data_IF_498435105694
#
_entry.id   IF_498435105694
#
_cell.length_a   1.000
_cell.length_b   1.000
_cell.length_c   1.000
_cell.angle_alpha   90.00
_cell.angle_beta   90.00
_cell.angle_gamma   90.00
#
_symmetry.space_group_name_H-M   'P 1'
#
loop_
_entity.id
_entity.type
_entity.pdbx_description
1 polymer ?
#
# COMPACT_ATOMS: atom_id res chain seq x y z
N UNK A 1 -25.54 -5.43 0.36
CA UNK A 1 -24.13 -4.85 0.84
C UNK A 1 -23.18 -4.39 -0.62
N UNK A 2 -22.77 -3.07 -0.42
CA UNK A 2 -21.63 -2.20 -1.55
C UNK A 2 -20.55 -3.18 -2.21
N UNK A 3 -20.95 -3.13 -3.62
CA UNK A 3 -19.68 -3.64 -4.01
C UNK A 3 -18.54 -3.03 -4.10
N UNK A 4 -18.67 -1.84 -3.92
CA UNK A 4 -17.09 -0.99 -3.43
C UNK A 4 -16.56 -1.66 -2.14
N UNK A 5 -17.12 -1.96 -1.45
CA UNK A 5 -16.27 -2.77 -0.13
C UNK A 5 -15.93 -4.05 -0.47
N UNK A 6 -16.18 -4.96 -1.06
CA UNK A 6 -16.03 -5.64 -1.84
C UNK A 6 -14.80 -5.77 -2.49
N UNK A 7 -14.74 -4.58 -3.90
CA UNK A 7 -13.80 -4.22 -4.22
C UNK A 7 -12.58 -3.36 -3.41
N UNK A 8 -12.85 -3.12 -2.50
CA UNK A 8 -11.72 -2.29 -1.52
C UNK A 8 -10.80 -3.34 -0.76
N UNK A 9 -12.15 -4.69 0.10
CA UNK A 9 -11.04 -5.25 0.27
C UNK A 9 -10.18 -6.39 -0.93
N UNK A 10 -10.80 -6.55 -1.63
CA UNK A 10 -9.51 -7.19 -2.79
C UNK A 10 -8.00 -6.42 -3.41
N UNK A 11 -9.08 -5.00 -3.60
CA UNK A 11 -7.68 -4.34 -4.02
C UNK A 11 -6.44 -4.32 -2.68
N UNK A 12 -7.11 -3.87 -1.49
CA UNK A 12 -6.01 -4.32 -0.50
C UNK A 12 -5.35 -5.00 0.01
N UNK A 13 -5.56 -6.40 -0.70
CA UNK A 13 -5.20 -7.91 -0.39
C UNK A 13 -4.34 -7.54 -1.87
N UNK A 14 -4.35 -7.58 -2.98
CA UNK A 14 -3.59 -7.12 -3.96
C UNK A 14 -2.18 -6.14 -3.69
N UNK A 15 -2.76 -5.28 -3.10
CA UNK A 15 -1.65 -3.97 -2.83
C UNK A 15 -0.34 -4.60 -1.31
N UNK A 16 -1.20 -5.59 -0.63
CA UNK A 16 -0.27 -5.94 0.16
C UNK A 16 0.80 -7.11 -0.35
N UNK A 17 -0.14 -7.54 -1.27
CA UNK A 17 1.31 -8.45 -1.96
C UNK A 17 2.02 -7.98 -3.10
N UNK A 18 1.63 -6.60 -3.63
CA UNK A 18 2.65 -6.07 -4.47
C UNK A 18 3.63 -5.21 -3.75
N UNK A 19 3.29 -4.47 -1.81
CA UNK A 19 4.03 -3.86 -1.12
C UNK A 19 5.46 -5.33 -0.83
N UNK A 20 5.18 -6.59 -0.38
CA UNK A 20 5.72 -7.33 -0.39
C UNK A 20 6.72 -8.04 -1.87
N UNK A 21 6.17 -7.67 -2.83
CA UNK A 21 6.60 -7.78 -4.11
C UNK A 21 7.74 -6.62 -4.55
N UNK A 22 7.62 -6.00 -3.96
CA UNK A 22 8.46 -4.34 -3.78
C UNK A 22 10.24 -4.74 -3.21
N UNK A 23 10.30 -5.27 -2.21
CA UNK A 23 11.01 -5.93 -0.87
C UNK A 23 11.80 -6.74 -1.95
N UNK A 24 11.39 -7.86 -3.14
CA UNK A 24 11.74 -8.57 -3.73
C UNK A 24 12.53 -8.06 -5.09
N UNK A 25 11.71 -6.83 -5.19
CA UNK A 25 12.18 -6.65 -6.77
C UNK A 25 13.50 -5.12 -6.49
N UNK A 26 13.49 -4.74 -5.18
CA UNK A 26 14.59 -3.93 -4.67
C UNK A 26 16.01 -5.35 -4.27
N UNK A 27 15.26 -6.05 -3.89
CA UNK A 27 16.43 -7.15 -3.40
C UNK A 27 17.56 -7.38 -5.01
N UNK A 28 16.91 -7.24 -6.23
CA UNK A 28 17.02 -7.88 -7.13
C UNK A 28 18.28 -6.77 -7.56
N UNK A 29 18.21 -5.35 -7.36
CA UNK A 29 18.55 -4.15 -7.31
C UNK A 29 20.41 -4.35 -6.55
N UNK A 30 19.87 -4.62 -5.04
CA UNK A 30 20.69 -4.23 -4.20
C UNK A 30 21.72 -5.69 -4.30
N UNK A 31 21.37 -6.83 -4.94
CA UNK A 31 22.46 -8.11 -5.08
C UNK A 31 22.98 -7.85 -6.43
N UNK A 32 22.94 -7.15 -7.57
CA UNK A 32 23.28 -6.98 -8.94
C UNK A 32 22.50 -7.74 -9.94
N UNK A 33 21.54 -8.31 -9.36
CA UNK A 33 20.40 -9.51 -10.28
C UNK A 33 20.06 -8.41 -11.49
N UNK A 34 19.63 -7.12 -10.98
CA UNK A 34 18.64 -6.14 -12.02
C UNK A 34 18.99 -5.27 -11.94
N UNK A 35 18.42 -3.79 -12.67
CA UNK A 35 18.21 -2.38 -12.36
C UNK A 35 17.27 -2.09 -11.43
N UNK A 36 16.59 -1.42 -10.65
CA UNK A 36 15.98 -0.57 -9.97
C UNK A 36 15.15 -0.37 -10.58
N UNK A 37 14.41 -0.45 -11.99
CA UNK A 37 13.70 0.12 -13.07
C UNK A 37 12.43 -0.42 -12.95
N UNK A 38 12.27 -2.07 -12.60
CA UNK A 38 11.29 -2.71 -12.24
C UNK A 38 10.72 -2.11 -10.65
N UNK A 39 11.21 -2.21 -10.02
CA UNK A 39 11.49 -1.57 -8.26
C UNK A 39 10.32 -0.27 -8.28
N UNK A 40 10.91 0.98 -9.29
CA UNK A 40 10.78 2.01 -9.70
C UNK A 40 9.00 2.05 -10.43
N UNK A 41 9.14 1.35 -11.56
CA UNK A 41 7.85 1.51 -12.58
C UNK A 41 6.53 0.83 -11.64
N UNK A 42 6.75 -0.70 -10.61
CA UNK A 42 6.11 -1.09 -9.70
C UNK A 42 5.61 -0.24 -8.79
N UNK A 43 6.88 0.74 -8.27
CA UNK A 43 6.15 1.60 -7.01
C UNK A 43 5.27 2.41 -7.16
N UNK A 44 5.32 3.11 -8.43
CA UNK A 44 4.29 3.97 -9.27
C UNK A 44 2.95 3.72 -9.24
N UNK A 45 2.80 1.81 -9.36
CA UNK A 45 1.27 1.29 -9.82
C UNK A 45 1.24 1.58 -8.45
N UNK A 46 1.88 0.68 -7.51
CA UNK A 46 1.29 1.29 -5.81
C UNK A 46 0.68 1.89 -5.31
N UNK A 47 1.40 3.43 -5.71
CA UNK A 47 0.79 4.90 -5.64
C UNK A 47 -0.56 5.03 -6.00
N UNK A 48 -0.54 4.62 -7.74
CA UNK A 48 -2.15 4.83 -7.92
C UNK A 48 -3.47 3.59 -7.13
N UNK A 49 -2.65 2.48 -6.81
CA UNK A 49 -3.31 1.77 -6.57
C UNK A 49 -3.96 2.38 -5.26
N UNK A 50 -3.06 2.84 -4.43
CA UNK A 50 -3.53 3.44 -3.71
C UNK A 50 -4.75 4.67 -3.07
N UNK A 51 -4.67 5.57 -4.67
CA UNK A 51 -5.31 6.57 -5.15
C UNK A 51 -6.67 5.60 -5.07
N UNK A 52 -7.08 4.69 -6.10
CA UNK A 52 -8.27 3.69 -6.09
C UNK A 52 -8.77 3.38 -4.65
N UNK A 53 -7.58 2.50 -3.48
CA UNK A 53 -8.03 2.57 -2.21
C UNK A 53 -8.90 3.67 -1.22
N UNK A 54 -8.25 4.72 -1.77
CA UNK A 54 -9.18 6.35 -1.33
C UNK A 54 -10.76 5.93 -1.43
N UNK A 55 -10.03 6.62 -3.18
CA UNK A 55 -12.05 6.32 -3.70
C UNK A 55 -12.99 5.45 -3.26
N UNK A 56 -12.30 3.89 -3.48
CA UNK A 56 -13.65 2.75 -2.94
C UNK A 56 -14.07 2.97 -1.57
N UNK A 57 -13.13 3.55 -0.60
CA UNK A 57 -13.18 3.66 0.67
C UNK A 57 -14.12 4.60 1.02
N UNK A 58 -13.70 5.53 0.41
CA UNK A 58 -15.22 6.51 0.42
C UNK A 58 -16.51 6.41 -0.23
N UNK A 59 -16.52 5.90 -1.48
CA UNK A 59 -17.79 5.47 -1.98
C UNK A 59 -18.58 4.45 -1.50
N UNK A 60 -17.38 3.26 -0.47
CA UNK A 60 -17.68 2.22 -0.09
C UNK A 60 -18.34 2.64 1.22
N UNK A 61 -18.56 3.65 1.53
CA UNK A 61 -18.87 4.43 3.19
C UNK A 61 -18.53 3.52 4.25
N UNK A 62 -16.83 3.03 3.99
CA UNK A 62 -15.78 2.37 4.64
C UNK A 62 -15.83 3.17 6.38
N UNK A 63 -15.75 2.43 7.44
CA UNK A 63 -15.63 3.10 8.63
C UNK A 63 -14.31 3.90 8.92
N UNK A 64 -14.76 4.88 9.15
CA UNK A 64 -14.20 6.52 9.46
C UNK A 64 -12.57 5.89 9.41
N UNK A 65 -12.03 5.61 10.39
CA UNK A 65 -10.97 4.50 10.89
C UNK A 65 -10.32 3.82 9.52
N UNK A 66 -10.87 3.46 8.80
CA UNK A 66 -10.20 2.79 7.59
C UNK A 66 -9.93 4.09 6.41
N UNK A 67 -10.95 4.84 6.31
CA UNK A 67 -10.59 6.33 5.77
C UNK A 67 -9.35 6.21 5.81
N UNK A 68 -9.32 6.74 7.06
CA UNK A 68 -7.90 7.49 7.83
C UNK A 68 -6.63 7.17 7.41
N UNK A 69 -6.79 5.65 7.63
CA UNK A 69 -5.93 4.70 7.69
C UNK A 69 -5.19 4.58 5.62
N UNK A 70 -6.31 4.81 5.15
CA UNK A 70 -6.08 4.77 3.75
C UNK A 70 -5.46 5.92 3.13
N UNK A 71 -5.82 7.24 3.92
CA UNK A 71 -4.79 8.42 3.60
C UNK A 71 -3.52 8.27 4.24
N UNK A 72 -3.28 8.02 5.05
CA UNK A 72 -2.11 7.61 6.37
C UNK A 72 -1.36 6.89 5.09
N UNK A 73 -1.79 5.56 4.44
CA UNK A 73 -1.14 4.52 3.46
C UNK A 73 -0.72 6.16 1.82
N UNK A 74 -1.58 6.57 1.87
CA UNK A 74 -1.40 7.27 0.71
C UNK A 74 0.23 8.14 1.10
N UNK A 75 -0.16 8.99 2.24
CA UNK A 75 0.96 9.43 2.54
C UNK A 75 2.27 9.14 2.71
N UNK A 76 2.43 7.86 3.51
CA UNK A 76 3.53 6.67 3.49
C UNK A 76 4.13 6.64 1.89
N UNK A 77 3.33 6.20 0.89
CA UNK A 77 3.51 5.99 -0.49
C UNK A 77 4.35 7.56 -0.82
N UNK A 78 3.83 8.47 -0.68
CA UNK A 78 4.28 9.99 -0.92
C UNK A 78 5.82 10.00 -0.36
N UNK A 79 6.03 9.65 0.59
CA UNK A 79 6.96 9.79 1.48
C UNK A 79 7.81 9.05 1.00
N UNK A 80 7.54 7.45 1.06
CA UNK A 80 8.51 6.23 0.00
C UNK A 80 8.89 6.90 -1.27
N UNK A 81 8.38 7.96 -2.01
CA UNK A 81 8.64 8.54 -2.94
C UNK A 81 10.11 9.62 -2.89
N UNK A 82 9.79 10.62 -1.90
CA UNK A 82 10.85 11.57 -1.44
C UNK A 82 12.11 10.94 -1.11
N UNK A 83 12.38 9.58 -0.03
CA UNK A 83 12.85 9.21 0.65
C UNK A 83 14.02 8.61 -0.49
N UNK A 84 13.21 7.87 -1.37
CA UNK A 84 13.83 7.31 -2.59
C UNK A 84 14.90 8.53 -3.81
N UNK A 85 14.69 10.09 -3.24
CA UNK A 85 15.12 10.86 -4.31
C UNK A 85 15.85 11.57 -4.06
N UNK A 86 16.09 11.37 -2.51
CA UNK A 86 17.01 12.08 -1.84
C UNK A 86 18.31 11.60 -1.86
N UNK A 87 19.48 12.86 -1.84
CA UNK A 87 20.62 12.93 -1.99
C UNK A 87 21.33 12.33 -0.56
N UNK A 88 20.77 12.50 0.46
CA UNK A 88 20.69 12.81 1.64
C UNK A 88 21.02 11.30 2.49
N UNK A 89 21.81 10.53 2.77
CA UNK A 89 22.34 8.75 2.57
C UNK A 89 21.24 8.18 3.80
N UNK A 90 21.38 9.17 5.15
CA UNK A 90 20.51 8.55 6.43
C UNK A 90 19.41 9.29 6.18
N UNK A 91 18.94 9.77 5.01
CA UNK A 91 17.59 10.05 5.03
C UNK A 91 17.19 8.75 4.27
N UNK A 92 17.99 8.67 3.06
CA UNK A 92 17.16 8.04 1.92
C UNK A 92 17.20 6.02 2.49
N UNK A 93 18.25 6.22 3.96
CA UNK A 93 17.88 4.98 4.58
C UNK A 93 16.86 4.67 5.31
N UNK A 94 16.30 5.53 5.63
CA UNK A 94 14.52 5.49 6.23
C UNK A 94 13.55 5.05 5.15
N UNK A 95 14.10 4.81 3.60
CA UNK A 95 13.29 4.38 2.69
C UNK A 95 12.76 2.75 2.75
N UNK A 96 13.41 1.76 3.02
CA UNK A 96 13.63 0.44 3.49
C UNK A 96 12.23 0.39 4.54
N UNK A 97 12.94 1.36 5.80
CA UNK A 97 12.22 1.06 7.08
C UNK A 97 10.38 2.19 6.47
N UNK A 98 10.05 2.83 5.79
CA UNK A 98 9.25 3.42 5.57
C UNK A 98 8.11 2.07 4.82
N UNK A 99 9.06 1.27 4.28
CA UNK A 99 8.59 0.18 3.32
C UNK A 99 7.74 -0.78 4.25
N UNK A 100 8.23 -0.97 5.17
CA UNK A 100 8.23 -2.08 6.27
C UNK A 100 6.85 -1.58 7.00
N UNK A 101 6.76 -0.15 7.29
CA UNK A 101 5.49 0.68 8.06
C UNK A 101 4.05 0.29 7.10
N UNK A 102 4.66 0.80 5.62
CA UNK A 102 3.58 0.64 4.93
C UNK A 102 2.55 -1.14 4.28
N UNK A 103 3.81 -1.85 4.78
CA UNK A 103 3.50 -3.22 4.86
C UNK A 103 2.35 -3.36 6.13
N UNK A 104 2.57 -3.38 7.07
CA UNK A 104 2.42 -3.42 8.09
C UNK A 104 0.65 -2.52 8.09
N UNK A 105 0.77 -1.47 7.63
CA UNK A 105 -0.35 -0.74 7.09
C UNK A 105 -1.10 -1.59 6.46
N UNK A 106 -0.76 -2.17 5.44
CA UNK A 106 -1.82 -2.93 4.01
C UNK A 106 -2.09 -3.89 4.54
N UNK A 107 -1.64 -4.84 5.70
CA UNK A 107 -2.16 -5.82 6.25
C UNK A 107 -3.10 -5.53 6.98
N UNK A 108 -2.95 -4.24 8.06
CA UNK A 108 -3.99 -3.77 9.06
C UNK A 108 -5.15 -3.51 7.91
N UNK A 109 -5.35 -2.56 6.77
CA UNK A 109 -6.57 -2.90 6.11
C UNK A 109 -6.88 -3.43 5.43
N UNK A 110 -6.61 -4.73 5.02
CA UNK A 110 -7.10 -6.17 4.72
C UNK A 110 -7.80 -6.50 5.59
N UNK A 111 -7.16 -6.55 6.84
CA UNK A 111 -7.63 -7.40 8.16
C UNK A 111 -9.04 -6.56 8.42
N UNK A 112 -8.84 -5.22 8.37
CA UNK A 112 -10.19 -4.36 8.82
C UNK A 112 -11.50 -4.73 7.89
N UNK A 113 -10.73 -4.86 6.49
CA UNK A 113 -11.94 -4.63 5.22
C UNK A 113 -13.15 -6.10 4.88
N UNK A 114 -11.50 -6.92 5.08
CA UNK A 114 -12.45 -8.78 5.80
C UNK A 114 -13.20 -8.40 6.53
N UNK A 115 -13.07 -7.67 7.85
CA UNK A 115 -13.90 -8.46 9.18
C UNK A 115 -15.13 -7.26 8.60
N UNK A 116 -15.10 -6.44 8.17
CA UNK A 116 -16.04 -5.60 7.59
C UNK A 116 -17.28 -6.02 6.63
N UNK A 117 -16.62 -6.65 5.59
CA UNK A 117 -17.17 -7.01 4.80
C UNK A 117 -18.09 -8.74 5.07
N UNK A 118 -17.29 -9.34 5.95
CA UNK A 118 -17.60 -10.64 6.96
C UNK A 118 -18.79 -10.16 7.13
N UNK A 119 -18.37 -9.40 8.18
CA UNK A 119 -19.93 -8.97 9.21
C UNK A 119 -21.28 -8.09 8.32
N UNK A 120 -21.34 -8.01 7.63
CA UNK A 120 -22.14 -7.38 6.72
C UNK A 120 -22.82 -8.34 5.63
N UNK A 121 -22.70 -9.58 5.35
CA UNK A 121 -22.49 -10.89 5.33
C UNK A 121 -23.52 -11.73 6.23
N UNK A 122 -23.22 -11.56 7.36
CA UNK A 122 -23.38 -12.68 8.34
C UNK A 122 -25.07 -11.63 9.11
N UNK A 123 -25.39 -10.42 8.18
CA UNK A 123 -26.27 -9.40 9.13
C UNK A 123 -27.75 -9.58 7.70
#
# INVERSE_FOLDING_TARGET
MSQARVIYFGAAAIYLVGAVVQFFLAGLGVFGASSYDAHRAFGLILVLVTLVLLVLSIVGRMPRTTIILTVVLLGLNVLQMVLANTDVGEIAALHPVNGVVIVFLAYELTQRSRRYVASKMAA
#
